data_IF_042687859862
#
_entry.id   IF_042687859862
#
_cell.length_a   1.000
_cell.length_b   1.000
_cell.length_c   1.000
_cell.angle_alpha   90.00
_cell.angle_beta   90.00
_cell.angle_gamma   90.00
#
_symmetry.space_group_name_H-M   'P 1'
#
loop_
_entity.id
_entity.type
_entity.pdbx_description
1 polymer ?
#
# COMPACT_ATOMS: atom_id res chain seq x y z
N UNK A 1 9.70 6.67 -6.37
CA UNK A 1 9.15 7.51 -5.21
C UNK A 1 9.73 7.54 -3.92
N UNK A 2 10.46 8.79 -2.98
CA UNK A 2 10.60 8.20 -2.00
C UNK A 2 9.37 8.29 -1.12
N UNK A 3 9.55 7.63 -0.04
CA UNK A 3 8.55 7.50 1.09
C UNK A 3 8.38 7.17 2.33
N UNK A 4 8.00 7.04 3.14
CA UNK A 4 7.98 6.93 4.89
C UNK A 4 6.95 6.27 5.06
N UNK A 5 6.96 5.09 5.72
CA UNK A 5 6.40 4.15 6.68
C UNK A 5 5.53 4.81 7.62
N UNK A 6 3.91 5.44 7.65
CA UNK A 6 3.32 5.74 9.36
C UNK A 6 3.73 4.33 9.92
N UNK A 7 3.45 4.81 11.42
CA UNK A 7 3.80 3.42 12.36
C UNK A 7 2.32 2.33 12.15
N UNK A 8 1.32 2.95 11.56
CA UNK A 8 0.54 1.67 11.37
C UNK A 8 0.25 0.63 10.70
N UNK A 9 1.33 1.20 8.88
CA UNK A 9 2.05 0.78 8.17
C UNK A 9 3.01 0.03 8.43
N UNK A 10 3.96 0.18 9.14
CA UNK A 10 5.16 -0.68 9.45
C UNK A 10 4.62 -1.79 10.72
N UNK A 11 3.78 -1.93 11.34
CA UNK A 11 3.45 -2.82 11.95
C UNK A 11 2.65 -3.73 11.22
N UNK A 12 2.08 -3.19 10.31
CA UNK A 12 0.90 -3.83 10.00
C UNK A 12 1.95 -4.68 8.42
N UNK A 13 2.62 -3.87 7.63
CA UNK A 13 3.89 -5.04 7.11
C UNK A 13 4.59 -5.87 8.05
N UNK A 14 5.10 -5.67 8.82
CA UNK A 14 5.84 -6.61 9.82
C UNK A 14 4.51 -7.69 10.11
N UNK A 15 3.18 -7.35 10.68
CA UNK A 15 2.67 -8.47 11.06
C UNK A 15 1.97 -9.52 9.87
N UNK A 16 1.75 -9.12 8.52
CA UNK A 16 1.54 -9.58 7.29
C UNK A 16 2.74 -10.28 6.50
N UNK A 17 3.56 -9.96 6.94
CA UNK A 17 4.97 -10.11 6.23
C UNK A 17 4.89 -9.63 4.82
N UNK A 18 4.80 -8.66 4.27
CA UNK A 18 4.63 -8.07 3.44
C UNK A 18 6.15 -6.80 3.27
N UNK A 19 6.49 -7.83 2.20
CA UNK A 19 7.92 -7.29 1.49
C UNK A 19 8.20 -5.78 1.18
N UNK A 20 8.81 -4.62 1.70
CA UNK A 20 9.22 -3.45 1.30
C UNK A 20 9.44 -3.19 -0.02
N UNK A 21 9.92 -4.42 -0.95
CA UNK A 21 10.14 -3.91 -2.07
C UNK A 21 9.08 -4.33 -2.56
N UNK A 22 7.93 -5.05 -2.47
CA UNK A 22 6.65 -4.98 -2.74
C UNK A 22 6.00 -3.71 -2.98
N UNK A 23 6.23 -2.70 -1.78
CA UNK A 23 5.31 -1.62 -1.12
C UNK A 23 6.13 -0.60 -2.48
N UNK A 24 7.46 -0.32 -2.53
CA UNK A 24 8.34 0.02 -3.59
C UNK A 24 8.19 -0.09 -4.73
N UNK A 25 7.84 -1.05 -5.76
CA UNK A 25 7.72 -1.39 -6.68
C UNK A 25 6.36 -1.35 -6.95
N UNK A 26 5.42 -1.26 -6.20
CA UNK A 26 3.51 -1.16 -6.49
C UNK A 26 3.34 0.95 -6.78
N UNK A 27 4.11 1.35 -5.50
CA UNK A 27 4.42 3.12 -6.26
C UNK A 27 5.04 3.27 -7.04
N UNK A 28 5.91 2.82 -7.39
CA UNK A 28 6.83 2.99 -8.54
C UNK A 28 6.18 2.60 -9.73
N UNK A 29 5.66 1.77 -10.03
CA UNK A 29 4.69 0.60 -11.07
C UNK A 29 3.50 0.41 -10.70
N UNK A 30 2.55 1.17 -10.50
CA UNK A 30 0.82 0.81 -9.99
C UNK A 30 0.49 0.06 -10.96
N UNK A 31 -0.47 -0.87 -11.37
CA UNK A 31 -0.92 -1.39 -12.50
C UNK A 31 -2.44 -0.45 -12.26
N UNK A 32 -2.99 0.03 -11.53
CA UNK A 32 -4.02 1.10 -11.35
C UNK A 32 -3.43 1.94 -10.05
N UNK A 33 -3.84 3.37 -10.03
CA UNK A 33 -4.00 4.55 -9.46
C UNK A 33 -5.96 4.92 -8.97
N UNK A 34 -5.94 4.75 -7.77
CA UNK A 34 -7.54 5.57 -7.60
C UNK A 34 -7.32 6.64 -6.46
N UNK A 35 -8.14 7.63 -6.69
CA UNK A 35 -8.16 8.49 -5.18
C UNK A 35 -9.11 7.48 -4.34
N UNK A 36 -8.83 8.12 -3.02
CA UNK A 36 -9.74 7.56 -1.93
C UNK A 36 -11.12 8.26 -1.75
N UNK A 37 -12.39 7.57 -2.03
CA UNK A 37 -13.56 8.34 -1.89
C UNK A 37 -14.07 8.97 -0.44
N UNK A 38 -13.41 9.29 0.57
CA UNK A 38 -13.47 9.86 1.43
C UNK A 38 -12.27 10.66 2.43
N UNK A 39 -11.21 10.40 1.83
CA UNK A 39 -10.09 11.34 2.15
C UNK A 39 -9.44 11.55 0.83
N UNK A 40 -9.80 12.78 0.53
CA UNK A 40 -9.45 13.02 -0.74
C UNK A 40 -7.39 13.57 -1.09
N UNK A 41 -6.81 13.68 0.24
CA UNK A 41 -5.39 13.31 0.54
C UNK A 41 -4.74 11.93 0.18
N UNK A 42 -5.36 10.95 0.09
CA UNK A 42 -5.08 9.67 0.08
C UNK A 42 -5.53 9.17 -1.22
N UNK A 43 -4.44 8.58 -1.98
CA UNK A 43 -4.45 8.02 -2.94
C UNK A 43 -4.45 6.22 -3.30
N UNK A 44 -4.77 5.28 -3.64
CA UNK A 44 -4.40 3.64 -3.50
C UNK A 44 -3.79 3.24 -4.93
N UNK A 45 -2.74 3.02 -4.67
CA UNK A 45 -1.71 2.28 -5.92
C UNK A 45 -2.22 0.95 -5.60
N UNK A 46 -2.82 0.01 -6.56
CA UNK A 46 -2.81 -1.43 -6.83
C UNK A 46 -1.74 -2.05 -8.03
N UNK A 47 -1.48 -3.11 -7.52
CA UNK A 47 0.13 -4.02 -8.21
C UNK A 47 -0.50 -5.70 -7.81
N UNK A 48 -0.78 -6.46 -9.20
CA UNK A 48 -0.76 -7.86 -8.80
C UNK A 48 0.62 -8.29 -8.50
N UNK A 49 1.33 -9.22 -7.15
CA UNK A 49 2.67 -9.13 -7.28
C UNK A 49 2.38 -11.05 -7.56
N UNK A 50 3.58 -10.91 -8.41
CA UNK A 50 2.90 -12.62 -9.26
C UNK A 50 3.98 -13.59 -8.09
N UNK A 51 4.78 -13.27 -7.12
CA UNK A 51 5.01 -14.15 -6.23
C UNK A 51 4.32 -14.34 -5.32
N UNK A 52 3.37 -13.62 -5.20
CA UNK A 52 2.25 -13.94 -4.57
C UNK A 52 1.32 -14.38 -5.02
N UNK A 53 1.33 -15.17 -5.95
CA UNK A 53 -0.06 -15.86 -6.93
C UNK A 53 -0.80 -15.10 -7.68
N UNK A 54 -0.09 -13.29 -8.00
CA UNK A 54 -1.32 -12.89 -8.74
C UNK A 54 -2.02 -11.47 -7.71
N UNK A 55 -1.93 -12.12 -6.37
CA UNK A 55 -2.51 -11.50 -5.33
C UNK A 55 -2.40 -10.11 -5.97
N UNK A 56 -3.68 -9.21 -5.73
CA UNK A 56 -3.36 -7.86 -5.28
C UNK A 56 -3.27 -7.13 -4.14
N UNK A 57 -2.00 -5.94 -4.17
CA UNK A 57 -1.35 -5.09 -3.55
C UNK A 57 -2.11 -3.97 -3.26
N UNK A 58 -3.06 -3.45 -2.87
CA UNK A 58 -3.14 -2.00 -2.51
C UNK A 58 -1.88 -1.33 -1.49
N UNK A 59 -1.60 0.00 -1.93
CA UNK A 59 -0.89 0.16 -0.99
C UNK A 59 -1.35 1.72 -0.91
N UNK A 60 -1.15 2.50 0.18
CA UNK A 60 -2.37 3.53 0.55
C UNK A 60 -1.77 4.52 0.93
N UNK A 61 -1.32 5.85 0.33
CA UNK A 61 -0.30 6.84 1.19
C UNK A 61 -1.00 7.97 0.84
N UNK A 62 -0.56 8.92 1.92
CA UNK A 62 -0.71 10.56 1.63
C UNK A 62 -0.09 10.78 0.40
N UNK A 63 -0.85 11.36 -0.82
CA UNK A 63 -0.01 11.88 -1.64
C UNK A 63 0.28 13.22 -1.89
N UNK A 64 -0.09 14.26 -0.45
CA UNK A 64 -0.20 15.97 -0.49
C UNK A 64 1.40 15.75 0.80
N UNK A 65 1.44 14.68 0.84
CA UNK A 65 2.80 14.76 1.43
C UNK A 65 4.14 14.39 0.77
N UNK A 66 5.12 14.95 1.42
CA UNK A 66 6.83 15.14 0.62
C UNK A 66 7.67 15.09 2.01
N UNK A 67 8.29 13.73 1.83
CA UNK A 67 8.02 12.07 0.76
C UNK A 67 6.76 11.54 0.97
N UNK A 68 5.96 11.09 -0.02
CA UNK A 68 4.39 10.64 0.50
C UNK A 68 4.46 9.91 1.68
N UNK A 69 4.04 9.32 2.75
CA UNK A 69 3.78 8.57 3.66
C UNK A 69 2.46 7.50 3.55
N UNK A 70 2.55 5.94 3.33
CA UNK A 70 2.41 4.99 3.49
C UNK A 70 1.72 4.63 4.80
N UNK A 71 0.20 5.28 4.45
CA UNK A 71 -0.71 4.79 5.75
C UNK A 71 -0.63 3.34 5.51
N UNK A 72 -1.11 2.45 4.93
CA UNK A 72 -1.47 0.77 4.97
C UNK A 72 -1.46 0.31 3.77
N UNK A 73 -0.76 -1.27 4.04
CA UNK A 73 -0.43 -1.81 2.97
C UNK A 73 -1.17 -3.29 2.81
N UNK A 74 -1.88 -4.00 2.42
CA UNK A 74 -2.56 -5.06 2.46
C UNK A 74 -2.45 -5.84 1.59
N UNK A 75 -3.19 -7.61 1.75
CA UNK A 75 -3.14 -8.68 0.76
C UNK A 75 -4.46 -8.76 1.50
N UNK A 76 -5.49 -8.77 0.03
CA UNK A 76 -7.16 -9.01 0.33
C UNK A 76 -7.02 -10.90 0.64
N UNK A 77 -6.07 -10.89 1.86
CA UNK A 77 -6.70 -12.34 2.56
C UNK A 77 -7.70 -12.12 3.14
N UNK A 78 -8.98 -12.53 2.96
CA UNK A 78 -10.20 -12.89 4.04
C UNK A 78 -10.05 -13.10 5.35
N UNK A 79 -9.84 -12.06 6.14
CA UNK A 79 -10.81 -12.04 7.55
C UNK A 79 -10.79 -10.41 7.94
N UNK A 80 -11.82 -9.75 7.22
CA UNK A 80 -11.62 -8.12 8.24
C UNK A 80 -11.79 -8.11 9.24
N UNK A 81 -10.55 -8.14 10.08
CA UNK A 81 -10.44 -7.49 11.59
C UNK A 81 -11.55 -7.02 11.74
N UNK A 82 -12.69 -7.09 12.37
CA UNK A 82 -13.91 -6.78 13.23
C UNK A 82 -13.43 -6.56 14.70
#
# INVERSE_FOLDING_TARGET
MDHILSDHARKRILKRKIGTEWIEITLAHPARTENDDVDPTLAHTLRPIPEKGFQILPVIYNETADPVTVVTAYFDDEVSDR
#
